data_IF_772403214533
#
_entry.id   IF_772403214533
#
_cell.length_a   1.000
_cell.length_b   1.000
_cell.length_c   1.000
_cell.angle_alpha   90.00
_cell.angle_beta   90.00
_cell.angle_gamma   90.00
#
_symmetry.space_group_name_H-M   'P 1'
#
loop_
_entity.id
_entity.type
_entity.pdbx_description
1 polymer ?
#
# COMPACT_ATOMS: atom_id res chain seq x y z
N UNK A 1 -2.94 -19.62 64.62
CA UNK A 1 -2.49 -19.40 64.41
C UNK A 1 -1.18 -19.16 63.78
N UNK A 2 -0.92 -18.33 62.96
CA UNK A 2 -1.11 -16.77 62.85
C UNK A 2 -1.43 -16.30 61.09
N UNK A 3 -2.39 -16.11 60.93
CA UNK A 3 -2.54 -15.36 59.87
C UNK A 3 -1.88 -14.40 59.13
N UNK A 4 -0.85 -14.46 58.18
CA UNK A 4 -0.43 -12.60 57.40
C UNK A 4 -1.16 -13.20 55.74
N UNK A 5 -1.96 -12.16 55.49
CA UNK A 5 -2.26 -11.71 54.32
C UNK A 5 -1.03 -10.60 53.52
N UNK A 6 -0.49 -11.05 52.49
CA UNK A 6 0.36 -9.59 51.85
C UNK A 6 -0.31 -10.21 50.59
N UNK A 7 -0.90 -9.05 49.94
CA UNK A 7 -1.50 -8.72 48.76
C UNK A 7 -0.12 -9.02 47.49
N UNK A 8 -0.95 -9.19 46.56
CA UNK A 8 0.46 -9.09 45.46
C UNK A 8 -0.24 -9.62 44.48
N UNK A 9 -0.28 -8.49 43.54
CA UNK A 9 -1.04 -8.37 41.95
C UNK A 9 -0.30 -9.35 41.42
N UNK A 10 -1.76 -10.48 40.58
CA UNK A 10 -1.70 -10.51 39.61
C UNK A 10 -1.26 -9.54 38.21
N UNK A 11 0.23 -10.19 37.77
CA UNK A 11 0.91 -9.42 36.66
C UNK A 11 0.45 -10.67 35.20
N UNK A 12 -0.50 -10.80 35.14
CA UNK A 12 -0.69 -11.47 33.53
C UNK A 12 0.53 -11.08 32.38
N UNK A 13 1.84 -11.17 32.91
CA UNK A 13 2.51 -11.54 31.53
C UNK A 13 1.91 -12.09 30.65
N UNK A 14 1.30 -11.84 29.84
CA UNK A 14 1.40 -12.22 27.93
C UNK A 14 2.46 -12.42 27.56
N UNK A 15 3.03 -14.13 27.26
CA UNK A 15 4.03 -14.30 26.94
C UNK A 15 3.12 -13.97 25.63
N UNK A 16 3.84 -13.55 24.80
CA UNK A 16 4.09 -12.95 22.97
C UNK A 16 4.67 -14.12 22.41
N UNK A 17 3.51 -15.05 22.08
CA UNK A 17 3.75 -16.59 21.59
C UNK A 17 4.45 -15.96 20.32
N UNK A 18 5.64 -16.63 19.58
CA UNK A 18 5.98 -16.30 18.76
C UNK A 18 4.95 -17.08 17.78
N UNK A 19 3.79 -16.41 16.93
CA UNK A 19 3.18 -17.46 15.91
C UNK A 19 4.13 -17.51 14.90
N UNK A 20 3.91 -18.92 14.86
CA UNK A 20 4.95 -19.44 14.06
C UNK A 20 4.67 -19.63 12.88
N UNK A 21 5.53 -18.75 11.75
CA UNK A 21 5.78 -18.94 10.36
C UNK A 21 5.16 -19.94 9.42
N UNK A 22 4.91 -21.16 10.28
CA UNK A 22 4.42 -22.54 9.52
C UNK A 22 3.07 -22.82 9.52
N UNK A 23 2.01 -22.08 10.25
CA UNK A 23 0.87 -22.21 10.08
C UNK A 23 0.33 -21.22 8.93
N UNK A 24 1.04 -20.08 8.79
CA UNK A 24 0.45 -19.22 7.35
C UNK A 24 0.88 -20.28 5.92
N UNK A 25 1.98 -21.28 6.02
CA UNK A 25 2.13 -21.79 4.55
C UNK A 25 0.70 -22.54 4.40
N UNK A 26 0.08 -22.91 5.12
CA UNK A 26 -1.23 -23.88 5.16
C UNK A 26 -2.49 -23.50 5.17
N UNK A 27 -3.33 -22.13 5.20
CA UNK A 27 -3.61 -20.79 5.69
C UNK A 27 -3.82 -20.56 3.59
N UNK A 28 -2.61 -20.38 3.50
CA UNK A 28 -2.41 -19.69 2.34
C UNK A 28 -2.69 -21.39 1.13
N UNK A 29 -3.19 -22.44 1.37
CA UNK A 29 -3.61 -23.06 0.25
C UNK A 29 -5.00 -23.60 0.31
N UNK A 30 -5.85 -22.33 1.00
CA UNK A 30 -6.91 -22.63 1.49
C UNK A 30 -8.11 -21.30 1.04
N UNK A 31 -7.24 -20.20 1.30
CA UNK A 31 -7.79 -19.03 0.67
C UNK A 31 -7.43 -19.16 -0.93
N UNK A 32 -6.36 -19.53 -1.31
CA UNK A 32 -6.22 -19.44 -2.84
C UNK A 32 -7.69 -19.75 -3.88
N UNK A 33 -8.15 -20.11 -3.29
CA UNK A 33 -10.06 -20.22 -4.37
C UNK A 33 -10.54 -19.42 -4.46
N UNK A 34 -10.56 -18.42 -3.72
CA UNK A 34 -11.89 -17.11 -3.59
C UNK A 34 -11.13 -16.08 -4.06
N UNK A 35 -10.39 -15.69 -4.67
CA UNK A 35 -10.62 -14.97 -6.14
C UNK A 35 -10.12 -15.12 -7.24
N UNK A 36 -10.08 -16.23 -7.46
CA UNK A 36 -9.99 -17.12 -8.85
C UNK A 36 -11.27 -17.03 -10.30
N UNK A 37 -11.63 -16.08 -10.21
CA UNK A 37 -13.16 -15.76 -11.16
C UNK A 37 -11.78 -15.89 -12.39
N UNK A 38 -11.94 -16.81 -13.12
CA UNK A 38 -10.97 -17.51 -14.46
C UNK A 38 -10.02 -17.78 -15.13
N UNK A 39 -8.95 -18.15 -14.24
CA UNK A 39 -7.46 -18.77 -14.45
C UNK A 39 -7.64 -20.03 -13.91
N UNK A 40 -7.28 -21.31 -15.02
CA UNK A 40 -6.72 -22.06 -14.59
C UNK A 40 -5.40 -22.00 -14.15
N UNK A 41 -4.90 -21.58 -13.12
CA UNK A 41 -3.36 -21.66 -12.45
C UNK A 41 -3.02 -23.00 -12.00
N UNK A 42 -2.52 -23.75 -13.11
CA UNK A 42 -1.55 -24.61 -12.67
C UNK A 42 0.04 -25.09 -13.08
N UNK A 43 0.75 -23.97 -12.49
CA UNK A 43 2.21 -24.58 -12.33
C UNK A 43 2.22 -26.05 -11.54
N UNK A 44 2.55 -27.19 -12.84
CA UNK A 44 2.59 -28.71 -12.19
C UNK A 44 4.58 -28.95 -11.86
N UNK A 45 4.71 -29.30 -10.79
CA UNK A 45 5.92 -29.78 -10.75
C UNK A 45 6.72 -30.53 -12.20
N UNK A 46 5.45 -31.33 -12.84
CA UNK A 46 6.14 -32.37 -14.02
C UNK A 46 5.54 -31.92 -15.12
N UNK A 47 5.96 -31.68 -16.34
CA UNK A 47 4.70 -31.60 -17.31
C UNK A 47 4.96 -32.60 -18.20
N UNK A 48 4.29 -33.48 -18.86
CA UNK A 48 4.70 -34.21 -19.71
C UNK A 48 3.55 -33.93 -21.11
N UNK A 49 4.10 -34.26 -21.98
CA UNK A 49 4.04 -34.10 -23.65
C UNK A 49 4.60 -34.98 -24.90
N UNK A 50 4.18 -34.18 -25.87
CA UNK A 50 4.52 -34.99 -27.04
C UNK A 50 4.28 -34.14 -28.09
N UNK A 51 5.16 -33.05 -28.66
CA UNK A 51 5.87 -32.32 -27.96
C UNK A 51 5.46 -31.23 -26.50
N UNK A 52 6.29 -30.81 -25.48
CA UNK A 52 5.61 -29.83 -24.76
C UNK A 52 7.16 -28.75 -25.61
N UNK A 53 6.19 -27.49 -25.90
CA UNK A 53 6.82 -26.16 -26.17
C UNK A 53 6.92 -25.29 -25.15
N UNK A 54 6.04 -25.39 -24.70
CA UNK A 54 5.46 -24.27 -23.22
C UNK A 54 5.39 -24.63 -22.03
N UNK A 55 5.93 -23.96 -21.09
CA UNK A 55 5.91 -24.72 -19.63
C UNK A 55 5.21 -23.17 -18.67
N UNK A 56 4.30 -23.48 -18.03
CA UNK A 56 3.80 -21.81 -17.24
C UNK A 56 4.62 -21.96 -15.71
N UNK A 57 4.61 -20.37 -15.79
CA UNK A 57 5.61 -20.28 -14.32
C UNK A 57 3.62 -19.56 -13.34
N UNK A 58 3.49 -19.86 -12.71
CA UNK A 58 2.71 -18.80 -11.80
C UNK A 58 3.93 -17.79 -10.74
N UNK A 59 3.25 -16.08 -11.12
CA UNK A 59 3.91 -15.74 -10.63
C UNK A 59 2.36 -15.31 -9.10
N UNK A 60 2.52 -15.18 -7.73
CA UNK A 60 1.91 -14.59 -6.77
C UNK A 60 2.68 -13.30 -6.61
N UNK A 61 1.82 -12.19 -6.01
CA UNK A 61 1.79 -11.10 -5.07
C UNK A 61 1.28 -11.22 -4.01
N UNK A 62 1.70 -10.95 -2.84
CA UNK A 62 1.05 -10.82 -1.71
C UNK A 62 0.65 -9.67 -1.09
N UNK A 63 -0.20 -9.32 -0.72
CA UNK A 63 -0.32 -8.24 0.14
C UNK A 63 -1.33 -7.88 1.47
N UNK A 64 -1.48 -6.90 2.24
CA UNK A 64 -2.18 -6.53 3.39
C UNK A 64 -3.42 -6.76 3.30
N UNK A 65 -3.54 -7.39 2.06
CA UNK A 65 -5.52 -6.99 1.77
C UNK A 65 -6.55 -6.17 1.69
N UNK A 66 -5.67 -4.64 1.53
CA UNK A 66 -5.86 -3.44 1.25
C UNK A 66 -4.96 -2.74 0.09
N UNK A 67 -3.81 -3.48 -0.03
CA UNK A 67 -3.12 -2.84 -1.33
C UNK A 67 -4.05 -3.21 -2.79
N UNK A 68 -3.62 -2.69 -3.51
CA UNK A 68 -4.52 -2.98 -5.16
C UNK A 68 -3.38 -3.56 -5.53
N UNK A 69 -3.18 -4.62 -6.51
CA UNK A 69 -2.62 -5.25 -7.71
C UNK A 69 -1.43 -4.18 -8.53
N UNK A 70 -0.32 -4.35 -8.19
CA UNK A 70 0.72 -3.74 -9.08
C UNK A 70 0.50 -3.34 -10.33
N UNK A 71 0.85 -2.74 -11.13
CA UNK A 71 0.77 -2.20 -12.32
C UNK A 71 1.80 -2.56 -13.28
N UNK A 72 2.47 -3.88 -13.31
CA UNK A 72 4.16 -4.54 -13.42
C UNK A 72 3.62 -5.53 -14.07
N UNK A 73 4.66 -5.97 -14.83
CA UNK A 73 5.30 -7.34 -15.76
C UNK A 73 6.42 -7.66 -14.83
N UNK A 74 6.21 -9.14 -13.88
CA UNK A 74 7.39 -10.08 -13.67
C UNK A 74 8.04 -10.53 -14.44
N UNK A 75 9.33 -10.43 -14.99
CA UNK A 75 10.13 -11.17 -15.55
C UNK A 75 10.76 -12.55 -15.27
N UNK A 76 11.11 -13.45 -15.87
CA UNK A 76 12.04 -14.53 -15.87
C UNK A 76 13.15 -14.43 -16.16
N UNK A 77 14.06 -15.69 -15.57
CA UNK A 77 15.52 -15.85 -16.37
C UNK A 77 15.67 -17.12 -15.86
N UNK A 78 16.21 -17.70 -17.11
CA UNK A 78 16.50 -18.75 -17.49
C UNK A 78 18.48 -19.10 -17.72
N UNK A 79 19.36 -19.73 -17.08
CA UNK A 79 20.33 -20.04 -17.45
C UNK A 79 20.37 -21.05 -17.39
N UNK A 80 21.56 -21.46 -18.17
CA UNK A 80 22.36 -23.17 -18.30
C UNK A 80 22.83 -23.34 -16.57
N UNK A 81 22.66 -24.96 -17.12
CA UNK A 81 23.17 -25.44 -15.33
C UNK A 81 24.36 -26.83 -15.51
N UNK A 82 24.95 -26.94 -14.47
CA UNK A 82 25.93 -28.19 -14.64
C UNK A 82 25.32 -29.04 -14.94
N UNK A 83 26.56 -30.06 -15.73
CA UNK A 83 25.74 -31.22 -15.13
C UNK A 83 26.00 -32.18 -14.32
N UNK A 84 25.28 -33.53 -13.87
CA UNK A 84 25.18 -34.14 -12.44
C UNK A 84 24.32 -35.11 -12.77
N UNK A 85 23.78 -35.46 -11.21
CA UNK A 85 23.05 -36.64 -11.12
C UNK A 85 21.40 -35.84 -10.53
N UNK A 86 20.19 -36.54 -10.99
CA UNK A 86 18.80 -36.33 -10.36
C UNK A 86 18.20 -37.64 -9.98
N UNK A 87 17.73 -37.34 -9.08
CA UNK A 87 17.03 -38.28 -8.29
C UNK A 87 14.97 -37.80 -9.17
N UNK A 88 14.67 -38.24 -9.86
CA UNK A 88 13.26 -38.12 -10.28
C UNK A 88 12.35 -38.64 -9.66
N UNK A 89 12.48 -39.44 -8.59
CA UNK A 89 11.92 -40.11 -7.38
C UNK A 89 11.53 -41.62 -7.70
N UNK A 90 11.92 -41.87 -8.92
CA UNK A 90 12.10 -43.53 -8.99
C UNK A 90 13.54 -44.19 -9.60
N UNK A 91 14.32 -42.63 -10.09
CA UNK A 91 15.93 -43.32 -10.48
C UNK A 91 16.80 -42.25 -10.47
N UNK A 92 18.26 -42.88 -10.24
CA UNK A 92 19.31 -41.60 -10.76
C UNK A 92 19.33 -41.15 -11.80
N UNK A 93 19.03 -39.81 -12.56
CA UNK A 93 19.02 -39.56 -13.82
C UNK A 93 20.82 -39.46 -14.12
N UNK A 94 21.40 -39.66 -15.33
CA UNK A 94 22.33 -38.96 -15.76
C UNK A 94 21.99 -37.66 -16.22
N UNK A 95 22.27 -36.29 -15.74
CA UNK A 95 22.26 -35.04 -16.17
C UNK A 95 23.14 -34.60 -16.78
N UNK A 96 22.84 -34.26 -18.05
CA UNK A 96 23.98 -33.16 -18.78
C UNK A 96 23.99 -31.70 -18.69
N UNK A 97 24.88 -30.88 -18.93
CA UNK A 97 25.17 -29.69 -18.95
C UNK A 97 24.00 -28.69 -19.90
N UNK A 98 22.98 -27.71 -19.31
CA UNK A 98 22.15 -27.07 -20.17
C UNK A 98 22.23 -26.89 -21.58
N UNK A 99 21.92 -26.65 -22.53
CA UNK A 99 22.45 -26.02 -24.30
C UNK A 99 21.39 -24.83 -24.05
N UNK A 100 22.03 -23.86 -24.00
CA UNK A 100 21.95 -22.67 -24.52
C UNK A 100 20.89 -22.36 -25.06
N UNK A 101 19.19 -21.81 -25.22
CA UNK A 101 18.12 -21.87 -26.20
C UNK A 101 16.91 -23.21 -26.01
N UNK A 102 17.81 -24.04 -25.30
CA UNK A 102 17.01 -25.43 -25.14
C UNK A 102 15.76 -25.10 -23.89
N UNK A 103 16.09 -24.08 -23.07
CA UNK A 103 14.91 -23.31 -22.54
C UNK A 103 15.11 -22.04 -21.99
N UNK A 104 14.29 -21.32 -22.58
CA UNK A 104 13.88 -19.51 -22.56
C UNK A 104 13.32 -19.33 -21.44
N UNK A 105 13.06 -17.83 -21.41
CA UNK A 105 11.80 -17.15 -20.94
C UNK A 105 11.25 -17.08 -22.05
N UNK A 106 9.53 -16.99 -22.00
CA UNK A 106 8.64 -16.56 -23.20
C UNK A 106 7.81 -15.42 -23.05
N UNK A 107 7.03 -15.43 -21.91
CA UNK A 107 6.49 -14.52 -21.22
C UNK A 107 6.43 -13.99 -19.54
N UNK A 108 6.90 -12.65 -19.55
CA UNK A 108 6.52 -12.35 -18.19
C UNK A 108 5.02 -12.37 -17.81
N UNK A 109 4.65 -12.65 -16.03
CA UNK A 109 3.28 -12.53 -15.92
C UNK A 109 3.34 -11.25 -15.53
N UNK A 110 2.08 -11.00 -16.26
CA UNK A 110 1.36 -9.40 -16.54
C UNK A 110 0.20 -9.13 -15.05
N UNK A 111 0.81 -8.11 -14.33
CA UNK A 111 -0.41 -7.71 -13.60
C UNK A 111 -1.12 -6.05 -13.66
N UNK A 112 -2.23 -6.19 -13.33
CA UNK A 112 -2.79 -4.56 -13.63
C UNK A 112 -3.72 -4.41 -12.56
N UNK A 113 -4.02 -2.96 -12.11
CA UNK A 113 -4.52 -2.73 -10.83
C UNK A 113 -6.40 -2.48 -11.25
N UNK A 114 -7.22 -3.41 -10.73
CA UNK A 114 -8.58 -3.49 -10.69
C UNK A 114 -9.31 -2.08 -10.53
N UNK A 115 -10.99 -2.18 -10.33
CA UNK A 115 -11.64 -1.35 -9.55
C UNK A 115 -11.97 -1.19 -8.61
N UNK A 116 -12.57 -0.58 -8.07
CA UNK A 116 -13.61 -0.83 -6.70
C UNK A 116 -14.04 -2.50 -6.27
N UNK A 117 -13.35 -3.07 -4.82
CA UNK A 117 -13.69 -4.15 -4.38
C UNK A 117 -12.49 -5.27 -4.70
N UNK A 118 -11.67 -4.87 -5.57
CA UNK A 118 -10.44 -5.18 -6.19
C UNK A 118 -9.33 -6.08 -5.62
N UNK A 119 -9.02 -5.23 -4.44
CA UNK A 119 -7.90 -5.30 -3.01
C UNK A 119 -8.40 -6.67 -2.56
N UNK A 120 -7.02 -7.53 -2.87
CA UNK A 120 -7.05 -8.96 -2.34
C UNK A 120 -5.68 -9.13 -1.73
N UNK A 121 -5.52 -10.30 -0.45
CA UNK A 121 -4.11 -10.73 0.15
C UNK A 121 -3.33 -11.41 -0.83
N UNK A 122 -4.01 -12.02 -2.07
CA UNK A 122 -3.27 -12.32 -3.02
C UNK A 122 -3.66 -12.29 -4.90
N UNK A 123 -2.73 -11.62 -5.43
CA UNK A 123 -2.78 -11.83 -6.75
C UNK A 123 -2.10 -13.20 -7.35
N UNK A 124 -2.87 -13.71 -8.82
CA UNK A 124 -2.03 -14.42 -9.36
C UNK A 124 -1.71 -14.09 -10.77
N UNK A 125 -0.44 -14.15 -11.16
CA UNK A 125 -0.87 -13.76 -12.51
C UNK A 125 0.03 -15.16 -13.44
N UNK A 126 0.16 -15.50 -14.84
CA UNK A 126 1.36 -16.48 -15.26
C UNK A 126 2.07 -16.08 -16.66
N UNK A 127 3.15 -16.57 -16.18
CA UNK A 127 4.18 -16.06 -17.58
C UNK A 127 4.50 -17.86 -18.16
N UNK A 128 5.47 -17.64 -19.02
CA UNK A 128 5.84 -19.01 -19.69
C UNK A 128 7.47 -18.89 -19.72
N UNK A 129 7.61 -20.26 -19.79
CA UNK A 129 9.16 -20.27 -20.46
C UNK A 129 8.71 -21.30 -21.94
N UNK A 130 9.74 -21.19 -22.54
CA UNK A 130 9.50 -21.96 -23.99
C UNK A 130 10.70 -22.85 -24.15
N UNK A 131 10.89 -24.18 -24.62
CA UNK A 131 11.10 -24.88 -24.89
C UNK A 131 11.83 -25.17 -26.50
N UNK A 132 12.98 -25.36 -27.12
CA UNK A 132 13.20 -25.85 -28.03
C UNK A 132 13.73 -26.94 -28.16
N UNK A 133 13.64 -27.89 -29.15
CA UNK A 133 14.06 -29.22 -29.58
C UNK A 133 15.34 -29.72 -30.59
N UNK A 134 15.39 -28.08 -31.13
CA UNK A 134 16.50 -28.02 -32.60
C UNK A 134 17.67 -27.80 -31.65
N UNK A 135 17.85 -27.41 -30.77
CA UNK A 135 19.50 -27.17 -30.17
C UNK A 135 20.30 -28.09 -29.86
N UNK A 136 19.77 -29.51 -29.44
CA UNK A 136 19.78 -30.53 -28.90
C UNK A 136 20.29 -31.49 -29.81
N UNK A 137 21.31 -32.01 -29.49
CA UNK A 137 22.19 -33.00 -30.81
C UNK A 137 22.05 -34.32 -30.59
N UNK A 138 21.45 -34.81 -28.81
CA UNK A 138 21.22 -36.09 -28.71
C UNK A 138 20.18 -36.24 -27.38
N UNK A 139 19.82 -37.48 -27.28
CA UNK A 139 17.84 -37.42 -26.13
C UNK A 139 19.50 -37.57 -25.04
N UNK A 140 18.75 -37.17 -23.94
CA UNK A 140 19.08 -36.67 -23.10
C UNK A 140 18.13 -35.48 -21.92
N UNK A 141 18.57 -35.89 -20.65
CA UNK A 141 18.06 -34.97 -19.48
C UNK A 141 19.17 -33.79 -19.08
N UNK A 142 18.55 -32.44 -19.87
CA UNK A 142 19.56 -31.29 -19.71
C UNK A 142 19.11 -30.02 -18.60
N UNK A 143 19.95 -29.59 -17.79
CA UNK A 143 19.69 -28.56 -16.68
C UNK A 143 19.99 -27.39 -16.76
N UNK A 144 18.84 -26.72 -15.93
CA UNK A 144 19.08 -25.15 -15.99
C UNK A 144 18.43 -24.86 -14.59
N UNK A 145 18.62 -23.44 -14.60
CA UNK A 145 17.84 -22.82 -13.46
C UNK A 145 17.03 -21.55 -13.62
N UNK A 146 15.91 -21.58 -12.67
CA UNK A 146 15.26 -20.50 -13.51
C UNK A 146 15.07 -19.81 -12.19
N UNK A 147 15.04 -18.38 -12.00
CA UNK A 147 14.74 -17.46 -11.19
C UNK A 147 13.83 -16.51 -11.36
N UNK A 148 13.30 -15.82 -10.71
CA UNK A 148 12.50 -14.41 -11.38
C UNK A 148 13.60 -13.11 -11.46
N UNK A 149 13.73 -12.53 -12.24
CA UNK A 149 14.44 -11.05 -12.58
C UNK A 149 13.98 -10.20 -11.50
N UNK A 150 14.64 -9.35 -10.56
CA UNK A 150 14.85 -8.37 -10.01
C UNK A 150 14.37 -7.51 -10.81
N UNK A 151 12.91 -6.89 -9.79
CA UNK A 151 12.28 -6.08 -10.40
C UNK A 151 12.24 -4.53 -9.26
N UNK A 152 11.95 -3.30 -10.04
CA UNK A 152 11.68 -2.28 -9.13
C UNK A 152 10.36 -1.13 -9.22
N UNK A 153 9.82 -2.24 -9.34
CA UNK A 153 8.54 -1.79 -8.71
C UNK A 153 8.50 -1.51 -6.78
N UNK A 154 7.69 -0.48 -6.73
CA UNK A 154 8.05 0.37 -5.81
C UNK A 154 7.34 -0.41 -4.54
N UNK A 155 7.76 -0.81 -3.44
CA UNK A 155 6.81 -1.49 -2.16
C UNK A 155 7.77 -3.10 -2.56
N UNK A 156 7.62 -3.58 -3.71
CA UNK A 156 8.00 -5.20 -3.69
C UNK A 156 8.81 -5.39 -3.67
N UNK A 157 9.09 -6.45 -2.80
CA UNK A 157 10.29 -7.49 -2.66
C UNK A 157 10.01 -8.31 -3.63
N UNK A 158 10.75 -8.88 -4.47
CA UNK A 158 11.05 -10.20 -4.53
C UNK A 158 11.50 -10.83 -4.53
N UNK A 159 11.04 -12.03 -4.71
CA UNK A 159 11.61 -13.76 -4.48
C UNK A 159 13.00 -13.80 -5.15
N UNK A 160 13.64 -14.46 -4.33
CA UNK A 160 14.86 -15.10 -5.00
C UNK A 160 15.20 -16.27 -5.00
N UNK A 161 14.33 -16.92 -4.85
CA UNK A 161 14.13 -18.65 -4.99
C UNK A 161 15.33 -18.94 -6.36
N UNK A 162 15.13 -19.93 -6.04
CA UNK A 162 16.22 -20.73 -8.06
C UNK A 162 15.62 -21.91 -7.78
N UNK A 163 14.63 -22.40 -9.10
CA UNK A 163 14.65 -23.35 -9.35
C UNK A 163 15.46 -24.21 -10.23
N UNK A 164 15.63 -25.38 -9.94
CA UNK A 164 16.47 -26.70 -11.06
C UNK A 164 14.94 -27.07 -12.24
N UNK A 165 15.53 -26.77 -13.38
CA UNK A 165 14.34 -27.17 -14.36
C UNK A 165 15.51 -28.63 -14.82
N UNK A 166 14.69 -29.39 -14.98
CA UNK A 166 15.32 -30.54 -15.73
C UNK A 166 14.41 -31.23 -17.02
N UNK A 167 15.11 -30.73 -18.12
CA UNK A 167 14.49 -30.95 -19.60
C UNK A 167 14.55 -32.27 -20.10
N UNK A 168 13.92 -33.26 -20.42
CA UNK A 168 13.59 -34.46 -21.30
C UNK A 168 13.66 -34.76 -22.39
N UNK A 169 15.02 -35.22 -23.22
CA UNK A 169 14.75 -35.34 -24.81
C UNK A 169 14.57 -35.93 -24.84
N UNK A 170 13.54 -36.98 -25.73
CA UNK A 170 13.95 -38.01 -26.64
C UNK A 170 14.04 -38.15 -28.30
N UNK A 171 13.73 -38.82 -29.02
CA UNK A 171 14.23 -39.24 -30.15
C UNK A 171 13.09 -40.15 -30.36
N UNK A 172 12.48 -39.42 -31.55
CA UNK A 172 12.15 -40.37 -32.35
C UNK A 172 11.63 -40.40 -33.79
N UNK A 173 10.83 -41.04 -35.16
CA UNK A 173 11.07 -41.01 -36.42
C UNK A 173 11.57 -39.92 -37.32
N UNK A 174 10.81 -38.63 -36.72
CA UNK A 174 11.14 -37.56 -37.52
C UNK A 174 12.52 -36.28 -36.85
N UNK A 175 13.00 -36.70 -35.49
CA UNK A 175 13.95 -36.03 -34.86
C UNK A 175 13.77 -36.12 -33.34
N UNK A 176 14.08 -35.06 -32.43
CA UNK A 176 14.52 -34.87 -31.31
C UNK A 176 13.20 -34.24 -30.28
N UNK A 177 12.80 -34.55 -29.66
CA UNK A 177 11.79 -33.57 -28.73
C UNK A 177 11.54 -33.73 -27.52
N UNK A 178 11.10 -32.56 -27.00
CA UNK A 178 10.39 -32.34 -25.49
C UNK A 178 9.60 -33.24 -25.08
N UNK A 179 10.02 -33.88 -23.77
CA UNK A 179 8.37 -34.93 -23.97
C UNK A 179 8.33 -35.22 -22.10
N UNK A 180 9.68 -34.47 -21.58
CA UNK A 180 9.10 -34.07 -20.21
C UNK A 180 9.61 -33.10 -19.49
N UNK A 181 9.05 -32.51 -18.81
CA UNK A 181 9.87 -31.24 -17.98
C UNK A 181 9.53 -31.48 -16.63
N UNK A 182 11.24 -31.23 -15.24
CA UNK A 182 10.49 -31.50 -13.89
C UNK A 182 11.10 -30.35 -13.50
N UNK A 183 10.78 -29.79 -13.03
CA UNK A 183 10.99 -28.60 -11.80
C UNK A 183 11.10 -28.85 -10.47
N UNK A 184 12.29 -28.82 -9.39
CA UNK A 184 12.43 -28.99 -8.55
C UNK A 184 13.74 -28.02 -7.69
N UNK A 185 13.90 -27.85 -6.13
CA UNK A 185 13.63 -26.99 -5.35
C UNK A 185 14.50 -27.75 -4.25
N UNK A 186 15.40 -27.44 -3.82
CA UNK A 186 16.53 -28.07 -2.93
C UNK A 186 16.54 -29.85 -3.00
N UNK A 187 16.28 -30.24 -4.64
CA UNK A 187 16.44 -31.38 -4.45
C UNK A 187 15.15 -32.38 -4.57
N UNK A 188 13.90 -31.97 -4.40
CA UNK A 188 12.59 -32.20 -4.59
C UNK A 188 11.97 -31.48 -5.57
N UNK A 189 10.88 -32.33 -6.13
CA UNK A 189 10.08 -31.99 -6.95
C UNK A 189 8.96 -30.43 -6.27
N UNK A 190 9.35 -29.43 -7.27
CA UNK A 190 8.39 -28.41 -6.68
C UNK A 190 7.77 -27.89 -7.52
N UNK A 191 6.75 -26.99 -7.51
CA UNK A 191 5.90 -26.08 -9.06
C UNK A 191 6.45 -24.80 -9.06
N UNK A 192 6.76 -24.29 -10.21
CA UNK A 192 7.47 -22.97 -10.72
C UNK A 192 6.44 -22.26 -10.14
N UNK A 193 6.44 -21.68 -8.94
CA UNK A 193 5.89 -20.69 -8.06
C UNK A 193 6.78 -19.51 -7.65
N UNK A 194 6.61 -18.21 -8.19
CA UNK A 194 7.87 -17.11 -7.38
C UNK A 194 6.70 -16.23 -6.44
N UNK A 195 6.43 -15.87 -5.29
CA UNK A 195 6.11 -15.51 -4.58
C UNK A 195 6.50 -13.85 -3.75
N UNK A 196 6.04 -12.80 -4.50
CA UNK A 196 6.82 -11.49 -4.58
C UNK A 196 6.01 -10.75 -3.10
N UNK A 197 6.31 -10.10 -1.84
CA UNK A 197 5.79 -9.63 -0.57
C UNK A 197 5.57 -8.22 -1.27
N UNK A 198 4.33 -7.21 -1.11
CA UNK A 198 3.78 -6.10 -1.31
C UNK A 198 2.66 -6.19 0.09
N UNK A 199 3.78 -5.58 0.81
CA UNK A 199 3.28 -5.08 2.21
C UNK A 199 2.54 -6.75 3.19
N UNK A 200 2.48 -7.75 2.74
CA UNK A 200 2.34 -8.84 3.31
C UNK A 200 2.86 -9.23 4.59
N UNK A 201 4.62 -9.23 4.77
CA UNK A 201 5.06 -9.33 5.95
C UNK A 201 5.10 -8.11 6.62
N UNK A 202 4.82 -8.21 8.27
CA UNK A 202 4.13 -6.91 8.60
C UNK A 202 5.55 -6.39 9.49
N UNK A 203 6.79 -7.42 9.42
CA UNK A 203 7.99 -6.98 9.50
C UNK A 203 8.74 -6.24 9.12
N UNK A 204 7.99 -6.26 7.43
CA UNK A 204 8.51 -5.53 6.30
C UNK A 204 7.41 -4.72 5.59
N UNK A 205 6.73 -3.90 6.57
CA UNK A 205 5.52 -2.87 5.95
C UNK A 205 6.40 -2.31 4.96
N UNK A 206 5.82 -2.63 3.55
CA UNK A 206 6.21 -1.50 2.43
C UNK A 206 5.30 -1.02 2.17
N UNK A 207 3.73 -1.18 2.33
CA UNK A 207 2.79 -0.51 2.19
C UNK A 207 2.50 -0.21 3.31
N UNK A 208 1.28 1.28 3.40
CA UNK A 208 0.60 1.99 4.15
C UNK A 208 -0.26 2.56 4.25
N UNK A 209 -1.10 3.20 4.75
CA UNK A 209 -2.44 4.15 4.84
C UNK A 209 -2.18 5.30 5.71
N UNK A 210 -3.15 6.56 5.19
CA UNK A 210 -3.13 7.82 5.64
C UNK A 210 -4.73 7.99 5.58
N UNK A 211 -5.27 8.75 7.08
CA UNK A 211 -6.69 8.85 7.02
C UNK A 211 -6.57 10.59 6.99
N UNK A 212 -7.66 10.97 5.89
CA UNK A 212 -7.69 12.59 5.37
C UNK A 212 -8.91 13.12 6.34
N UNK A 213 -8.49 13.46 7.56
CA UNK A 213 -9.75 14.09 8.13
C UNK A 213 -10.47 15.71 8.11
N UNK A 214 -11.74 15.90 8.03
CA UNK A 214 -12.23 17.15 7.50
C UNK A 214 -12.99 17.41 9.35
N UNK A 215 -12.23 18.66 9.36
CA UNK A 215 -12.55 19.46 10.98
C UNK A 215 -13.46 20.61 10.12
N UNK A 216 -14.29 21.02 10.67
CA UNK A 216 -15.19 22.17 10.69
C UNK A 216 -15.02 23.08 12.04
N UNK A 217 -15.01 23.81 12.17
CA UNK A 217 -14.29 24.78 13.58
C UNK A 217 -14.37 26.19 13.65
N UNK A 218 -14.75 26.91 14.88
CA UNK A 218 -15.00 28.39 15.16
C UNK A 218 -16.48 28.78 15.62
N UNK A 219 -16.60 30.01 15.98
CA UNK A 219 -17.15 30.50 16.81
C UNK A 219 -19.23 30.35 16.06
N UNK A 220 -18.44 30.27 14.48
CA UNK A 220 -19.61 30.77 13.42
C UNK A 220 -19.83 29.36 12.34
N UNK A 221 -19.17 28.85 12.86
CA UNK A 221 -18.91 27.13 12.15
C UNK A 221 -20.45 26.36 12.15
N UNK A 222 -20.65 25.67 10.92
CA UNK A 222 -21.80 24.88 10.63
C UNK A 222 -21.69 23.79 10.63
N UNK A 223 -21.53 22.91 11.29
CA UNK A 223 -20.93 21.36 11.03
C UNK A 223 -21.55 20.39 10.06
N UNK A 224 -22.78 20.59 9.71
CA UNK A 224 -23.57 20.16 8.41
C UNK A 224 -23.09 21.05 7.45
N UNK A 225 -22.28 21.95 7.26
CA UNK A 225 -21.52 22.29 6.01
C UNK A 225 -21.08 21.54 5.18
N UNK A 226 -20.91 21.35 3.56
CA UNK A 226 -20.16 20.80 3.07
C UNK A 226 -19.24 21.24 1.99
N UNK A 227 -18.22 20.21 2.08
CA UNK A 227 -17.08 20.94 1.58
C UNK A 227 -16.48 20.15 0.00
N UNK A 228 -16.11 20.00 -0.99
CA UNK A 228 -15.21 19.53 -2.17
C UNK A 228 -14.33 19.49 -2.01
N UNK A 229 -13.58 18.34 -1.66
CA UNK A 229 -11.81 18.16 -1.39
C UNK A 229 -11.39 17.19 -2.66
N UNK A 230 -10.67 17.72 -3.50
CA UNK A 230 -9.85 17.00 -4.65
C UNK A 230 -8.30 16.64 -3.91
N UNK A 231 -8.93 15.21 -4.26
CA UNK A 231 -7.62 14.96 -3.83
C UNK A 231 -6.75 14.10 -4.99
N UNK A 232 -5.65 13.65 -4.37
CA UNK A 232 -4.06 13.36 -5.55
C UNK A 232 -3.42 12.44 -4.88
N UNK A 233 -3.10 11.21 -5.46
CA UNK A 233 -1.94 10.41 -5.44
C UNK A 233 -0.98 10.07 -5.97
N UNK A 234 0.15 11.02 -6.35
CA UNK A 234 1.24 10.98 -7.29
C UNK A 234 2.54 9.38 -6.67
N UNK A 235 2.06 8.61 -7.53
CA UNK A 235 3.30 7.39 -6.79
C UNK A 235 3.71 6.91 -8.77
N UNK A 236 3.85 5.63 -8.65
CA UNK A 236 4.24 5.28 -9.67
C UNK A 236 3.13 4.65 -10.81
N UNK A 237 3.60 4.93 -12.01
CA UNK A 237 2.44 5.19 -13.25
C UNK A 237 1.37 4.21 -13.41
N UNK A 238 0.40 4.64 -13.27
CA UNK A 238 -1.48 3.45 -13.45
C UNK A 238 -0.74 2.86 -12.33
N UNK A 239 -0.77 3.14 -11.22
CA UNK A 239 -0.88 2.70 -9.60
C UNK A 239 -1.74 2.88 -9.38
N UNK A 240 -3.01 2.19 -8.29
CA UNK A 240 -3.87 2.52 -7.81
C UNK A 240 -3.99 2.06 -6.40
N UNK A 241 -4.54 3.12 -5.80
CA UNK A 241 -4.89 2.98 -4.15
C UNK A 241 -6.64 2.94 -4.11
N UNK A 242 -6.60 2.02 -3.01
CA UNK A 242 -7.92 2.01 -2.27
C UNK A 242 -8.38 3.14 -1.38
N UNK A 243 -9.58 3.40 -1.56
CA UNK A 243 -10.23 4.42 -0.67
C UNK A 243 -11.34 4.11 0.12
N UNK A 244 -11.67 4.51 1.23
CA UNK A 244 -12.77 4.21 1.72
C UNK A 244 -13.23 6.09 1.91
N UNK A 245 -14.56 6.20 1.93
CA UNK A 245 -15.22 7.72 2.70
C UNK A 245 -16.22 6.93 3.74
N UNK A 246 -15.94 7.39 5.28
CA UNK A 246 -16.42 6.88 6.32
C UNK A 246 -16.58 5.68 5.91
N UNK A 247 -15.79 4.86 5.79
CA UNK A 247 -15.92 3.29 5.62
C UNK A 247 -16.45 2.93 4.57
N UNK A 248 -17.07 3.33 3.66
CA UNK A 248 -18.01 3.16 2.39
C UNK A 248 -16.59 2.88 1.29
N UNK A 249 -16.20 2.05 0.88
CA UNK A 249 -15.25 1.81 -0.57
C UNK A 249 -15.77 3.28 -1.57
N UNK A 250 -14.58 3.19 -2.07
CA UNK A 250 -15.13 4.17 -3.11
C UNK A 250 -14.09 3.81 -4.50
N UNK A 251 -14.31 3.89 -6.07
CA UNK A 251 -13.52 3.86 -6.89
C UNK A 251 -12.33 4.10 -6.43
N UNK A 252 -10.76 3.30 -6.44
CA UNK A 252 -9.71 3.50 -6.65
C UNK A 252 -9.24 4.43 -6.79
N UNK A 253 -8.65 5.56 -6.59
CA UNK A 253 -7.37 6.57 -6.85
C UNK A 253 -6.24 6.29 -8.25
N UNK A 254 -6.17 6.23 -9.37
CA UNK A 254 -5.09 6.24 -10.27
C UNK A 254 -3.82 7.30 -9.59
N UNK A 255 -2.79 6.97 -9.81
CA UNK A 255 -1.75 7.68 -9.63
C UNK A 255 -1.97 8.95 -10.40
N UNK A 256 -1.72 9.92 -10.18
CA UNK A 256 -1.98 11.64 -10.61
C UNK A 256 -3.09 11.89 -11.33
N UNK A 257 -3.62 11.13 -11.19
CA UNK A 257 -5.06 11.12 -11.33
C UNK A 257 -6.25 12.10 -10.18
N UNK A 258 -6.85 12.91 -10.34
CA UNK A 258 -7.71 13.95 -8.92
C UNK A 258 -9.06 13.37 -9.30
N UNK A 259 -9.58 12.98 -7.72
CA UNK A 259 -10.93 12.31 -7.34
C UNK A 259 -11.39 13.91 -6.30
N UNK A 260 -12.69 13.84 -6.73
CA UNK A 260 -13.14 14.84 -5.74
C UNK A 260 -14.57 14.20 -4.66
N UNK A 261 -14.19 14.56 -3.72
CA UNK A 261 -14.92 13.64 -2.22
C UNK A 261 -16.05 14.75 -1.79
N UNK A 262 -17.13 14.57 -1.47
CA UNK A 262 -17.80 15.87 -0.39
C UNK A 262 -17.96 15.56 1.15
N UNK A 263 -17.31 15.73 1.68
CA UNK A 263 -16.75 15.65 2.93
C UNK A 263 -17.79 16.81 3.94
N UNK A 264 -18.18 16.86 5.47
CA UNK A 264 -18.88 17.28 6.11
C UNK A 264 -17.84 17.20 7.37
N UNK A 265 -18.37 18.10 9.11
CA UNK A 265 -17.09 17.89 10.09
C UNK A 265 -16.87 16.16 10.20
N UNK A 266 -16.03 15.82 10.57
CA UNK A 266 -15.19 14.24 11.13
C UNK A 266 -15.37 13.84 10.02
N UNK A 267 -15.71 13.82 8.67
CA UNK A 267 -15.62 12.80 7.45
C UNK A 267 -14.33 12.85 7.45
N UNK A 268 -13.68 11.16 6.73
CA UNK A 268 -12.76 10.42 7.31
C UNK A 268 -12.43 9.79 5.22
N UNK A 269 -11.82 10.01 4.90
CA UNK A 269 -11.38 9.45 3.54
C UNK A 269 -9.79 8.79 3.93
N UNK A 270 -9.80 7.39 3.62
CA UNK A 270 -9.03 6.67 4.50
C UNK A 270 -8.38 6.17 3.07
N UNK A 271 -7.05 5.99 2.67
CA UNK A 271 -5.93 5.80 1.72
C UNK A 271 -5.21 4.33 2.08
N UNK A 272 -4.96 3.29 1.22
CA UNK A 272 -4.43 2.69 1.73
C UNK A 272 -3.34 2.28 0.30
N UNK A 273 -2.17 1.13 0.67
CA UNK A 273 -1.37 0.92 -0.14
C UNK A 273 -0.41 1.51 -0.66
N UNK A 274 -0.22 2.85 0.03
CA UNK A 274 0.78 3.99 -0.16
C UNK A 274 2.23 3.02 0.15
N UNK A 275 3.17 3.49 -0.92
CA UNK A 275 4.63 3.34 -0.71
C UNK A 275 5.25 4.57 -0.17
N UNK A 276 6.42 4.18 0.25
CA UNK A 276 7.18 5.68 0.59
C UNK A 276 7.34 6.73 0.03
N UNK A 277 7.57 6.63 -1.65
CA UNK A 277 7.79 7.61 -2.22
C UNK A 277 6.73 8.42 -3.00
N UNK A 278 5.58 7.83 -2.39
CA UNK A 278 4.04 8.16 -2.68
C UNK A 278 3.57 9.63 -1.97
N UNK A 279 2.66 10.40 -2.67
CA UNK A 279 2.72 11.60 -2.20
C UNK A 279 1.26 11.70 -2.45
N UNK A 280 0.69 12.39 -1.34
CA UNK A 280 -0.43 12.90 -0.80
C UNK A 280 -1.16 14.24 -0.70
N UNK A 281 -1.85 14.55 -2.08
CA UNK A 281 -1.94 16.05 -1.95
C UNK A 281 -3.91 16.26 -1.71
N UNK A 282 -4.50 16.93 -0.61
CA UNK A 282 -5.48 17.39 -0.56
C UNK A 282 -5.99 18.68 -0.71
N UNK A 283 -6.93 19.36 -1.55
CA UNK A 283 -6.76 20.77 -2.25
C UNK A 283 -8.51 21.00 -1.79
N UNK A 284 -9.35 21.67 -1.01
CA UNK A 284 -10.43 22.34 -0.86
C UNK A 284 -10.87 23.03 -2.17
N UNK A 285 -11.89 22.88 -3.16
CA UNK A 285 -12.65 24.04 -3.53
C UNK A 285 -12.34 25.38 -2.82
N UNK A 286 -12.39 26.57 -3.62
CA UNK A 286 -13.03 27.99 -3.40
C UNK A 286 -14.83 27.74 -2.94
N UNK A 287 -14.63 27.94 -1.77
CA UNK A 287 -16.24 28.29 -0.87
C UNK A 287 -16.65 29.43 -0.60
N UNK A 288 -17.68 29.62 -0.80
CA UNK A 288 -18.10 31.30 -0.52
C UNK A 288 -18.71 31.51 0.80
N UNK A 289 -18.51 30.20 1.48
CA UNK A 289 -19.15 30.56 3.03
C UNK A 289 -18.42 31.28 4.04
N UNK A 290 -16.98 31.79 3.91
CA UNK A 290 -16.31 32.01 4.78
C UNK A 290 -15.57 31.63 5.33
N UNK A 291 -15.19 30.54 5.14
CA UNK A 291 -14.09 29.66 5.87
C UNK A 291 -13.17 29.69 5.41
N UNK A 292 -11.85 29.90 6.45
CA UNK A 292 -10.60 29.90 6.32
C UNK A 292 -10.40 28.45 5.97
N UNK A 293 -9.34 27.85 4.96
CA UNK A 293 -9.00 26.45 5.22
C UNK A 293 -7.45 26.39 5.90
N UNK A 294 -7.18 25.76 6.26
CA UNK A 294 -5.72 25.22 7.14
C UNK A 294 -5.80 23.68 6.27
N UNK A 295 -4.28 23.28 6.42
CA UNK A 295 -3.99 21.93 6.27
C UNK A 295 -3.19 21.29 7.26
N UNK A 296 -2.74 20.09 7.31
CA UNK A 296 -1.38 18.98 7.66
C UNK A 296 -0.65 19.62 6.69
N UNK A 297 0.73 19.68 7.31
CA UNK A 297 1.72 20.41 6.25
C UNK A 297 2.38 19.63 4.95
N UNK A 298 2.62 20.00 4.27
CA UNK A 298 2.70 19.35 3.11
C UNK A 298 1.03 18.78 1.94
N UNK A 299 0.16 18.73 2.81
CA UNK A 299 -0.68 18.29 1.70
C UNK A 299 -1.34 19.26 0.94
N UNK A 300 -1.70 20.07 1.41
CA UNK A 300 -2.17 20.84 0.14
C UNK A 300 -0.97 21.52 -1.09
N UNK A 301 0.17 20.96 -0.90
CA UNK A 301 1.19 20.77 -1.70
C UNK A 301 1.55 19.80 -2.53
N UNK A 302 1.24 18.61 -2.39
CA UNK A 302 1.66 17.23 -2.46
C UNK A 302 2.83 17.01 -2.68
N UNK A 303 3.34 17.20 -1.51
CA UNK A 303 4.39 17.40 -0.61
C UNK A 303 4.39 16.61 0.62
N UNK A 304 2.96 15.41 1.24
CA UNK A 304 3.09 14.71 2.29
C UNK A 304 3.43 13.20 1.60
N UNK A 305 4.36 12.77 2.52
CA UNK A 305 4.94 11.21 2.21
C UNK A 305 4.26 10.35 3.47
N UNK A 306 4.00 9.24 3.31
CA UNK A 306 3.65 8.25 3.96
C UNK A 306 4.68 7.25 4.61
N UNK A 307 4.74 7.16 5.78
CA UNK A 307 5.91 6.16 6.28
C UNK A 307 5.37 4.91 6.97
N UNK A 308 4.49 5.04 7.28
CA UNK A 308 3.43 4.20 8.76
C UNK A 308 2.13 4.16 8.58
N UNK A 309 1.64 3.17 9.28
CA UNK A 309 0.35 3.04 9.58
C UNK A 309 -0.60 3.63 10.29
N UNK A 310 -1.52 4.20 10.28
CA UNK A 310 -2.64 4.90 10.65
C UNK A 310 -1.96 6.55 10.99
N UNK A 311 -1.55 7.03 9.91
CA UNK A 311 -0.97 8.50 9.41
C UNK A 311 -2.32 9.13 9.15
N UNK A 312 -2.63 10.35 9.94
CA UNK A 312 -3.90 11.06 10.09
C UNK A 312 -2.93 12.46 9.41
N UNK A 313 -4.17 13.36 8.34
CA UNK A 313 -3.92 14.83 7.78
C UNK A 313 -4.98 15.01 8.21
N UNK A 314 -4.84 16.32 8.36
CA UNK A 314 -6.61 17.02 8.63
C UNK A 314 -6.75 18.52 7.66
N UNK A 315 -7.91 18.49 7.10
CA UNK A 315 -8.02 19.61 6.77
C UNK A 315 -9.17 20.46 7.26
N UNK A 316 -8.89 21.63 8.04
CA UNK A 316 -9.25 22.47 8.83
C UNK A 316 -10.38 23.86 7.93
N UNK A 317 -11.72 23.81 8.60
CA UNK A 317 -12.22 24.84 7.87
C UNK A 317 -12.62 25.94 9.09
N UNK A 318 -11.96 26.93 9.65
CA UNK A 318 -12.52 27.78 10.54
C UNK A 318 -13.07 29.08 10.11
N UNK A 319 -14.36 29.53 11.13
CA UNK A 319 -15.15 30.40 10.91
C UNK A 319 -15.30 30.90 11.68
N UNK A 320 -14.54 32.38 12.14
CA UNK A 320 -15.16 33.31 13.25
C UNK A 320 -15.65 34.51 12.74
N UNK A 321 -15.99 35.19 14.12
CA UNK A 321 -16.59 36.32 14.09
C UNK A 321 -16.31 37.16 15.52
N UNK A 322 -16.07 38.12 16.09
CA UNK A 322 -16.07 39.16 16.94
C UNK A 322 -17.48 39.69 17.11
N UNK A 323 -18.11 39.76 18.22
CA UNK A 323 -19.24 40.60 18.76
C UNK A 323 -18.97 41.96 17.70
N UNK A 324 -19.69 42.32 17.04
CA UNK A 324 -19.96 44.12 16.70
C UNK A 324 -20.19 44.97 18.60
N UNK A 325 -18.50 45.37 18.83
CA UNK A 325 -18.74 46.08 19.63
C UNK A 325 -19.18 47.71 19.31
N UNK A 326 -20.35 47.30 19.18
CA UNK A 326 -21.21 48.65 18.65
C UNK A 326 -21.30 49.74 19.96
N UNK A 327 -19.73 50.47 19.89
CA UNK A 327 -20.07 52.07 20.36
C UNK A 327 -18.39 51.97 20.00
N UNK A 328 -17.88 52.51 18.81
CA UNK A 328 -16.81 53.67 19.11
C UNK A 328 -17.52 54.89 19.57
N UNK A 329 -16.88 54.51 21.16
CA UNK A 329 -17.05 56.22 22.06
C UNK A 329 -15.98 56.74 21.48
N UNK A 330 -16.57 57.75 20.43
CA UNK A 330 -15.01 58.37 20.19
C UNK A 330 -15.52 59.91 21.56
N UNK A 331 -14.63 59.82 22.44
CA UNK A 331 -15.03 60.69 23.76
C UNK A 331 -14.97 62.08 23.12
N UNK A 332 -14.90 62.70 22.01
CA UNK A 332 -15.28 63.86 21.73
C UNK A 332 -16.96 64.75 22.62
N UNK A 333 -17.29 65.89 22.53
CA UNK A 333 -16.84 66.76 23.46
C UNK A 333 -17.28 66.54 24.88
N UNK A 334 -17.92 65.11 25.37
CA UNK A 334 -18.31 65.69 26.94
C UNK A 334 -16.98 65.23 27.91
N UNK A 335 -15.96 64.87 27.84
CA UNK A 335 -14.95 64.66 28.67
C UNK A 335 -14.51 66.61 28.99
N UNK A 336 -15.01 67.46 27.76
CA UNK A 336 -15.12 68.87 28.20
C UNK A 336 -15.76 69.41 28.98
N UNK A 337 -17.03 69.02 29.55
CA UNK A 337 -18.15 69.58 30.18
C UNK A 337 -18.29 69.03 31.42
N UNK A 338 -17.32 68.10 31.83
CA UNK A 338 -16.88 67.57 33.06
C UNK A 338 -16.34 68.42 33.54
N UNK A 339 -15.03 68.75 32.80
CA UNK A 339 -13.69 69.93 33.53
C UNK A 339 -14.63 71.30 33.37
N UNK A 340 -15.58 71.83 33.10
CA UNK A 340 -16.48 73.19 32.87
C UNK A 340 -17.02 73.00 33.95
N UNK A 341 -17.29 72.32 34.57
CA UNK A 341 -18.86 72.09 35.95
C UNK A 341 -17.69 72.36 37.45
N UNK A 342 -16.46 71.44 37.77
CA UNK A 342 -15.78 71.93 38.53
C UNK A 342 -14.87 73.23 38.72
N UNK A 343 -14.75 73.72 37.41
CA UNK A 343 -14.04 74.61 37.98
C UNK A 343 -14.84 76.05 38.42
N UNK A 344 -16.36 76.03 38.34
CA UNK A 344 -17.35 77.22 38.92
C UNK A 344 -17.15 76.70 40.09
N UNK A 345 -17.46 75.92 41.02
CA UNK A 345 -17.16 75.76 42.39
C UNK A 345 -16.03 76.10 42.99
N UNK A 346 -15.30 75.56 42.50
CA UNK A 346 -13.84 76.04 43.17
C UNK A 346 -13.71 77.65 43.45
N UNK A 347 -13.90 78.19 42.56
CA UNK A 347 -13.97 79.72 42.36
C UNK A 347 -14.97 80.69 43.44
N UNK A 348 -15.71 80.04 44.10
CA UNK A 348 -16.95 80.55 44.96
C UNK A 348 -16.49 80.16 45.96
N UNK A 349 -15.85 78.78 46.25
CA UNK A 349 -15.31 78.57 47.97
C UNK A 349 -13.99 79.29 48.18
N UNK A 350 -13.21 79.59 47.47
CA UNK A 350 -12.32 80.31 47.96
C UNK A 350 -12.01 81.89 47.86
N UNK A 351 -13.65 82.27 47.87
CA UNK A 351 -13.73 83.73 48.26
C UNK A 351 -14.03 84.35 49.46
N UNK A 352 -13.95 83.29 50.27
CA UNK A 352 -14.93 83.26 51.50
C UNK A 352 -13.73 83.45 52.90
N UNK A 353 -12.66 82.98 52.31
CA UNK A 353 -11.31 83.19 53.64
C UNK A 353 -10.77 83.81 53.44
N UNK A 354 -10.40 84.94 52.49
CA UNK A 354 -10.10 86.33 53.36
C UNK A 354 -10.47 87.50 53.83
N UNK A 355 -10.58 86.93 55.35
CA UNK A 355 -10.48 87.93 56.56
C UNK A 355 -9.86 88.31 57.35
N UNK A 356 -8.40 89.29 57.66
CA UNK A 356 -8.17 89.87 58.53
C UNK A 356 -7.40 89.04 59.18
N UNK A 357 -5.42 88.96 59.21
CA UNK A 357 -4.96 88.96 59.93
C UNK A 357 -3.71 89.56 59.48
#
# INVERSE_FOLDING_TARGET
>A
MILTKKEGQFVMRADKKQFSTRLMAALMAGTLAAGMMGMNVSAASVHSGNPITTIPVTKNVLTDGNTMAPNTTFEFEVAVADAGTFNDGNKDQVVYEGIAGGLTAETGAAFTPGGKGSAAETYTAEGSLKTDAAVFKRPGVYHYTVTEKANNYEGVTTDTTSYDVYVYVYNRTDGLYVGNVVSAKNGGKADLIFNNDYGQDENKDTTHDVVIKKVITGNQAVESDTFQLVVTVTGTAGEKYKVTLDNAEQNPLTSGEKATYTVTNNTEIHIYGLTEGDKVQAVEEANTQGYQATYTTGLSEGTLTISRDGSEATVTNTKNSTSPTGIILNYGPYILMIALAGSMVAFFFFKRNRKEA
#
